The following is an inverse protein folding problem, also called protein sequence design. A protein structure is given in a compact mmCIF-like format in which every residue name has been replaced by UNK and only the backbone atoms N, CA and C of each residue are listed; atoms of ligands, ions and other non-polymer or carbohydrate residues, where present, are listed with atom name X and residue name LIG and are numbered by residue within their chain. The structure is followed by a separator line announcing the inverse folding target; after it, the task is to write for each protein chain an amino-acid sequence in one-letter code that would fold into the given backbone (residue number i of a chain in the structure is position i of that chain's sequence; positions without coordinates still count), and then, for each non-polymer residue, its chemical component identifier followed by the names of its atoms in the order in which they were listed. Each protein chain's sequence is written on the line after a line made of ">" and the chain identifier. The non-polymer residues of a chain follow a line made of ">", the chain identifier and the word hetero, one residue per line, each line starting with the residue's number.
data_IF_569831931281
#
_entry.id   IF_569831931281
#
_cell.length_a   1.000
_cell.length_b   1.000
_cell.length_c   1.000
_cell.angle_alpha   90.00
_cell.angle_beta   90.00
_cell.angle_gamma   90.00
#
_symmetry.space_group_name_H-M   'P 1'
#
loop_
_entity.id
_entity.type
_entity.pdbx_description
1 polymer ?
#
# COMPACT_ATOMS: atom_id res chain seq x y z
N UNK A 1 -7.15 26.78 25.00
CA UNK A 1 -7.64 25.54 24.82
C UNK A 1 -7.25 24.42 24.72
N UNK A 2 -6.04 24.02 25.56
CA UNK A 2 -5.03 23.07 25.67
C UNK A 2 -5.51 21.63 24.81
N UNK A 3 -4.61 21.77 23.27
CA UNK A 3 -4.56 20.77 22.92
C UNK A 3 -3.98 19.47 23.40
N UNK A 4 -4.31 18.55 23.98
CA UNK A 4 -4.43 17.24 24.61
C UNK A 4 -3.19 16.66 23.44
N UNK A 5 -1.98 16.90 24.07
CA UNK A 5 -0.36 16.73 23.45
C UNK A 5 -0.87 14.78 23.38
N UNK A 6 -1.31 14.02 22.47
CA UNK A 6 -1.46 12.49 22.17
C UNK A 6 -0.16 12.54 22.44
N UNK A 7 0.30 11.76 23.51
CA UNK A 7 1.26 10.48 23.78
C UNK A 7 1.61 9.69 22.78
N UNK A 8 2.61 10.16 21.38
CA UNK A 8 2.85 9.13 20.39
C UNK A 8 3.52 7.56 20.64
N UNK A 9 3.97 7.74 22.06
CA UNK A 9 4.37 6.32 22.52
C UNK A 9 3.08 5.66 23.13
N UNK A 10 2.56 5.80 23.31
CA UNK A 10 1.35 5.27 23.87
C UNK A 10 0.38 4.76 22.41
N UNK A 11 -0.81 3.56 22.94
CA UNK A 11 -1.51 3.09 22.10
C UNK A 11 -3.00 3.53 22.85
N UNK A 12 -3.63 4.15 22.00
CA UNK A 12 -5.17 4.97 22.15
C UNK A 12 -6.20 3.72 21.58
N UNK A 13 -7.33 3.91 21.42
CA UNK A 13 -8.66 3.39 21.10
C UNK A 13 -8.21 3.54 19.54
N UNK A 14 -8.83 3.02 18.80
CA UNK A 14 -8.96 2.74 17.58
C UNK A 14 -7.49 2.43 16.60
N UNK A 15 -6.45 2.68 17.52
CA UNK A 15 -5.04 2.19 16.86
C UNK A 15 -5.18 1.16 16.30
N UNK A 16 -3.94 1.19 15.38
CA UNK A 16 -3.81 -0.33 14.76
C UNK A 16 -2.36 -0.86 15.87
N UNK A 17 -2.84 -1.86 15.89
CA UNK A 17 -1.77 -3.30 16.73
C UNK A 17 -0.93 -3.99 16.01
N UNK A 18 -0.08 -4.04 15.87
CA UNK A 18 0.55 -5.73 15.27
C UNK A 18 1.18 -6.53 16.16
N UNK A 19 0.82 -7.38 17.20
CA UNK A 19 0.85 -8.48 17.64
C UNK A 19 1.55 -9.57 17.14
N UNK A 20 3.14 -9.65 17.62
CA UNK A 20 4.33 -11.01 17.14
C UNK A 20 4.48 -11.74 18.19
N UNK A 21 4.11 -13.22 18.04
CA UNK A 21 4.73 -14.43 18.73
C UNK A 21 6.31 -14.36 18.58
N UNK A 22 6.48 -15.21 19.53
CA UNK A 22 8.02 -15.70 19.83
C UNK A 22 8.08 -16.46 18.34
N UNK A 23 7.50 -17.16 17.39
CA UNK A 23 7.84 -17.53 16.64
C UNK A 23 7.20 -16.86 14.84
N UNK A 24 7.94 -15.22 15.27
CA UNK A 24 7.50 -14.29 14.26
C UNK A 24 6.22 -14.07 13.74
N UNK A 25 5.04 -15.03 14.08
CA UNK A 25 3.99 -14.78 13.20
C UNK A 25 2.96 -13.61 13.82
N UNK A 26 2.63 -13.08 12.93
CA UNK A 26 2.41 -11.56 13.17
C UNK A 26 0.45 -11.49 12.77
N UNK A 27 -0.09 -10.84 13.90
CA UNK A 27 -1.15 -10.48 14.24
C UNK A 27 -1.96 -8.99 14.29
N UNK A 28 -2.45 -8.82 13.22
CA UNK A 28 -2.74 -6.82 12.88
C UNK A 28 -4.19 -6.48 13.46
N UNK A 29 -4.08 -5.93 14.46
CA UNK A 29 -5.84 -6.40 15.16
C UNK A 29 -6.08 -4.49 15.51
N UNK A 30 -7.20 -3.97 15.48
CA UNK A 30 -7.89 -2.56 15.70
C UNK A 30 -7.69 -2.76 17.10
N UNK A 31 -7.58 -1.68 18.44
CA UNK A 31 -7.97 -1.74 19.52
C UNK A 31 -8.65 -0.76 19.71
N UNK A 32 -10.08 -1.87 20.34
CA UNK A 32 -11.21 -1.09 20.58
C UNK A 32 -11.33 -1.38 22.37
N UNK A 33 -12.03 -0.51 23.25
CA UNK A 33 -12.38 -0.49 24.31
C UNK A 33 -13.25 -1.75 24.88
N UNK A 34 -13.34 -2.43 25.71
CA UNK A 34 -13.72 -3.59 26.46
C UNK A 34 -14.13 -4.55 25.29
N UNK A 35 -12.94 -4.65 24.56
CA UNK A 35 -12.82 -5.90 23.42
C UNK A 35 -11.76 -6.91 23.80
N UNK A 36 -11.75 -8.22 23.82
CA UNK A 36 -11.44 -9.18 23.67
C UNK A 36 -10.69 -9.86 22.54
N UNK A 37 -9.57 -9.91 22.24
CA UNK A 37 -8.65 -10.32 21.22
C UNK A 37 -8.28 -11.74 21.30
N UNK A 38 -9.48 -12.74 20.25
CA UNK A 38 -9.37 -14.23 20.12
C UNK A 38 -8.38 -15.00 19.16
N UNK A 39 -7.36 -15.41 19.36
CA UNK A 39 -6.89 -16.13 18.91
C UNK A 39 -6.03 -17.63 19.06
N UNK A 40 -5.60 -18.73 18.52
CA UNK A 40 -4.98 -20.09 18.88
C UNK A 40 -4.24 -20.12 20.34
N UNK A 41 -3.45 -18.88 20.58
CA UNK A 41 -2.67 -18.80 21.75
C UNK A 41 -3.37 -18.15 23.03
N UNK A 42 -4.76 -17.59 22.78
CA UNK A 42 -5.59 -17.41 24.08
C UNK A 42 -6.58 -16.37 23.80
N UNK A 43 -6.54 -15.61 24.84
CA UNK A 43 -7.37 -14.79 24.83
C UNK A 43 -6.22 -13.32 25.15
N UNK A 44 -6.36 -11.92 24.79
CA UNK A 44 -5.80 -10.45 25.30
C UNK A 44 -6.65 -9.78 25.24
N UNK A 45 -6.30 -9.34 26.93
CA UNK A 45 -7.51 -8.09 27.17
C UNK A 45 -7.42 -7.09 26.15
N UNK A 46 -7.55 -5.95 25.19
CA UNK A 46 -7.25 -5.05 24.74
C UNK A 46 -7.45 -3.77 25.67
N UNK A 47 -7.97 -3.43 26.76
CA UNK A 47 -7.70 -2.36 27.37
C UNK A 47 -6.61 -2.37 28.40
N UNK A 48 -6.05 -3.54 28.47
CA UNK A 48 -4.77 -3.82 28.89
C UNK A 48 -3.33 -3.34 28.01
N UNK A 49 -3.69 -3.02 26.57
CA UNK A 49 -3.23 -1.99 25.69
C UNK A 49 -3.08 -0.99 25.93
N UNK A 50 -4.58 -0.37 25.94
CA UNK A 50 -5.01 1.31 25.59
C UNK A 50 -4.40 1.85 26.85
N UNK A 51 -3.39 3.08 26.49
CA UNK A 51 -2.92 3.62 27.11
C UNK A 51 -1.43 3.01 27.56
N UNK A 52 -1.02 2.00 27.68
CA UNK A 52 0.35 1.62 27.81
C UNK A 52 1.29 1.46 26.49
N UNK A 53 2.42 1.64 26.66
CA UNK A 53 3.80 1.78 26.00
C UNK A 53 3.34 0.65 24.84
N UNK A 54 4.14 1.34 23.38
CA UNK A 54 4.02 0.77 22.32
C UNK A 54 5.46 0.08 23.00
N UNK A 55 5.49 -1.10 21.98
CA UNK A 55 6.58 -2.09 21.93
C UNK A 55 6.65 -3.15 23.35
N UNK A 56 5.45 -2.95 24.09
CA UNK A 56 5.27 -3.80 25.43
C UNK A 56 4.99 -5.04 24.93
N UNK A 57 5.15 -5.98 25.84
CA UNK A 57 4.51 -7.45 26.12
C UNK A 57 3.52 -7.77 26.65
N UNK A 58 2.99 -8.56 26.25
CA UNK A 58 1.12 -8.67 26.44
C UNK A 58 1.02 -10.91 26.48
N UNK A 59 0.76 -10.87 28.03
CA UNK A 59 0.35 -12.05 28.32
C UNK A 59 -1.33 -12.82 27.88
N UNK A 60 -1.31 -13.45 27.19
CA UNK A 60 -2.47 -13.99 27.09
C UNK A 60 -2.87 -14.97 28.29
N UNK A 61 -4.67 -15.12 28.20
CA UNK A 61 -5.02 -16.00 29.26
C UNK A 61 -4.55 -17.15 29.55
N UNK A 62 -3.83 -18.11 28.36
CA UNK A 62 -2.95 -19.09 28.36
C UNK A 62 -1.66 -19.15 28.60
N UNK A 63 -0.99 -17.73 28.90
CA UNK A 63 0.52 -17.52 29.42
C UNK A 63 1.38 -17.49 28.08
N UNK A 64 1.13 -17.25 26.71
CA UNK A 64 1.71 -17.51 25.70
C UNK A 64 1.85 -15.50 25.77
N UNK A 65 3.69 -14.83 25.23
CA UNK A 65 3.73 -13.67 24.99
C UNK A 65 3.76 -13.30 24.02
N UNK A 66 3.54 -12.30 23.54
CA UNK A 66 2.99 -11.37 22.48
C UNK A 66 3.54 -9.84 22.78
N UNK A 67 5.13 -9.40 21.48
CA UNK A 67 5.02 -8.41 21.56
C UNK A 67 4.28 -7.46 21.02
N UNK A 68 3.71 -6.17 21.29
CA UNK A 68 2.61 -5.20 20.48
C UNK A 68 3.58 -4.12 20.30
N UNK A 69 3.31 -3.64 18.63
CA UNK A 69 4.20 -2.80 18.67
C UNK A 69 3.07 -2.11 17.38
N UNK A 70 3.31 -0.90 16.83
CA UNK A 70 2.53 -0.05 15.66
C UNK A 70 3.25 -0.61 14.32
N UNK A 71 2.08 -1.15 13.72
CA UNK A 71 2.53 -1.69 11.72
C UNK A 71 3.06 -0.83 11.25
N UNK A 72 4.16 -1.26 10.83
CA UNK A 72 4.76 -0.29 9.65
C UNK A 72 3.66 -0.35 8.65
N UNK A 73 3.65 0.21 7.51
CA UNK A 73 3.20 0.17 5.87
C UNK A 73 2.95 -0.67 5.29
N UNK A 74 4.22 -1.67 5.04
CA UNK A 74 4.69 -2.96 5.04
C UNK A 74 4.00 -4.13 5.52
N UNK A 75 3.71 -3.64 7.29
CA UNK A 75 2.74 -5.09 7.83
C UNK A 75 1.25 -4.84 7.47
N UNK A 76 1.26 -3.47 7.35
CA UNK A 76 -0.27 -3.67 7.19
C UNK A 76 -0.69 -4.42 5.81
N UNK A 77 -0.02 -3.66 4.78
CA UNK A 77 -0.19 -4.01 3.28
C UNK A 77 -0.38 -5.67 3.11
N UNK A 78 0.67 -6.18 4.01
CA UNK A 78 0.61 -7.96 4.37
C UNK A 78 -0.31 -8.41 4.62
N UNK A 79 -1.06 -7.77 5.86
CA UNK A 79 -1.77 -8.48 6.36
C UNK A 79 -3.01 -7.25 6.37
N UNK A 80 -3.60 -6.19 5.63
CA UNK A 80 -5.00 -5.74 5.57
C UNK A 80 -5.90 -7.19 4.89
N UNK A 81 -7.34 -6.60 5.19
CA UNK A 81 -8.10 -7.41 4.46
C UNK A 81 -8.25 -7.28 2.78
N UNK A 82 -8.19 -7.87 2.04
CA UNK A 82 -7.83 -8.04 0.70
C UNK A 82 -9.25 -8.88 -0.09
N UNK A 83 -9.30 -8.40 -1.34
CA UNK A 83 -10.26 -9.15 -2.60
C UNK A 83 -9.22 -8.83 -3.59
N UNK A 84 -8.70 -8.39 -4.46
CA UNK A 84 -8.03 -8.60 -5.75
C UNK A 84 -6.72 -8.78 -5.36
N UNK A 85 -5.67 -9.38 -5.81
CA UNK A 85 -4.32 -8.86 -5.39
C UNK A 85 -3.65 -8.20 -5.35
N UNK A 86 -3.05 -7.97 -4.25
CA UNK A 86 -2.03 -6.47 -3.67
C UNK A 86 -0.65 -6.46 -4.56
N UNK A 87 -0.24 -5.20 -4.77
CA UNK A 87 0.95 -4.88 -4.93
C UNK A 87 1.51 -4.73 -3.06
N UNK A 88 2.89 -5.69 -3.91
CA UNK A 88 3.53 -6.37 -2.41
C UNK A 88 4.59 -4.81 -1.97
N UNK A 89 4.84 -4.82 -0.46
CA UNK A 89 5.81 -3.55 -0.17
C UNK A 89 7.05 -3.47 -0.91
N UNK A 90 7.46 -4.41 -1.41
CA UNK A 90 8.76 -4.20 -2.10
C UNK A 90 8.63 -4.18 -3.31
N UNK A 91 7.21 -3.70 -4.00
CA UNK A 91 7.02 -3.14 -5.15
C UNK A 91 6.88 -1.53 -5.07
N UNK A 92 5.47 -1.64 -4.08
CA UNK A 92 5.08 -0.52 -3.98
C UNK A 92 6.15 0.85 -3.52
N UNK A 93 7.27 0.47 -3.04
CA UNK A 93 8.76 1.35 -2.59
C UNK A 93 9.25 1.73 -3.84
N UNK A 94 9.14 0.96 -4.54
CA UNK A 94 9.91 1.24 -6.39
C UNK A 94 8.89 1.88 -6.96
N UNK A 95 7.80 1.57 -6.71
CA UNK A 95 6.79 2.27 -7.50
C UNK A 95 6.83 3.47 -7.46
N UNK A 96 6.60 3.85 -6.08
CA UNK A 96 6.94 4.95 -5.39
C UNK A 96 8.20 5.92 -6.00
N UNK A 97 9.08 5.70 -5.83
CA UNK A 97 10.93 5.75 -6.23
C UNK A 97 10.52 5.96 -7.82
N UNK A 98 10.57 5.12 -8.61
CA UNK A 98 10.85 5.35 -10.13
C UNK A 98 9.63 5.89 -10.73
N UNK A 99 8.60 6.17 -10.50
CA UNK A 99 7.36 7.23 -10.35
C UNK A 99 8.10 8.64 -10.18
N UNK A 100 8.48 8.65 -9.21
CA UNK A 100 9.48 9.92 -8.86
C UNK A 100 7.75 11.00 -7.99
N UNK A 101 7.13 9.93 -7.28
CA UNK A 101 6.02 10.71 -6.42
C UNK A 101 6.42 11.70 -5.27
N UNK A 102 6.66 13.01 -5.48
CA UNK A 102 6.76 13.50 -4.77
C UNK A 102 5.41 14.81 -3.75
N UNK A 103 5.92 15.13 -2.99
CA UNK A 103 4.89 15.89 -2.04
C UNK A 103 4.48 16.99 -2.93
N UNK A 104 3.22 17.27 -2.70
CA UNK A 104 2.62 18.33 -3.58
C UNK A 104 2.12 17.60 -5.23
N UNK A 105 2.67 16.48 -5.44
CA UNK A 105 2.28 16.15 -7.01
C UNK A 105 0.68 16.09 -7.01
N UNK A 106 0.13 15.98 -8.27
CA UNK A 106 -0.86 15.44 -8.52
C UNK A 106 -0.76 14.06 -9.28
N UNK A 107 -1.97 12.79 -8.88
CA UNK A 107 -1.27 11.90 -9.12
C UNK A 107 -2.15 11.15 -9.64
N UNK A 108 -2.66 10.78 -11.26
CA UNK A 108 -3.75 9.45 -11.60
C UNK A 108 -3.11 8.12 -11.03
N UNK A 109 -3.94 7.03 -10.52
CA UNK A 109 -4.14 5.50 -10.43
C UNK A 109 -4.93 5.17 -10.75
N UNK A 110 -4.85 3.97 -11.97
CA UNK A 110 -5.57 3.09 -12.37
C UNK A 110 -5.70 2.03 -11.66
N UNK A 111 -6.81 1.65 -11.05
CA UNK A 111 -7.15 0.15 -10.15
C UNK A 111 -6.98 0.79 -8.97
N UNK A 112 -8.24 0.54 -8.31
CA UNK A 112 -7.94 0.50 -6.48
C UNK A 112 -7.82 -0.08 -5.93
N UNK A 113 -8.26 -1.29 -6.21
CA UNK A 113 -8.18 -2.45 -5.85
C UNK A 113 -8.45 -2.80 -3.99
N UNK A 114 -7.61 -3.07 -3.69
CA UNK A 114 -7.58 -3.27 -2.01
C UNK A 114 -6.75 -1.85 -1.37
N UNK A 115 -6.87 -0.87 -2.22
CA UNK A 115 -6.08 0.85 -1.83
C UNK A 115 -4.92 0.47 -0.50
N UNK A 116 -4.09 -0.30 -1.35
CA UNK A 116 -2.42 -0.96 -1.16
C UNK A 116 -1.66 0.20 -1.80
N UNK A 117 -1.54 0.28 -3.49
CA UNK A 117 -0.91 1.46 -3.87
C UNK A 117 -1.26 3.07 -3.64
N UNK A 118 -2.67 3.19 -3.66
CA UNK A 118 -3.61 4.74 -3.07
C UNK A 118 -3.18 5.29 -1.90
N UNK A 119 -2.97 3.97 -0.84
CA UNK A 119 -2.49 4.22 0.39
C UNK A 119 -0.95 5.19 0.24
N UNK A 120 0.20 4.23 -0.61
CA UNK A 120 1.65 4.46 -0.07
C UNK A 120 1.19 6.00 -1.32
N UNK A 121 0.91 6.15 -2.18
CA UNK A 121 0.60 7.34 -3.20
C UNK A 121 0.09 8.38 -2.34
N UNK A 122 -1.03 8.34 -1.36
CA UNK A 122 -1.10 9.31 -0.48
C UNK A 122 -0.39 9.64 0.53
N UNK A 123 0.37 8.73 1.21
CA UNK A 123 1.59 9.39 1.92
C UNK A 123 2.84 10.03 1.34
N UNK A 124 3.26 9.39 -0.20
CA UNK A 124 4.09 10.28 -1.08
C UNK A 124 3.74 11.36 -1.43
N UNK A 125 2.47 11.99 -1.97
CA UNK A 125 2.15 13.47 -2.30
C UNK A 125 1.67 14.12 -0.65
N UNK A 126 1.02 13.55 0.46
CA UNK A 126 1.16 14.24 1.51
C UNK A 126 -0.37 15.16 1.14
N UNK A 127 -0.18 16.03 2.56
CA UNK A 127 -1.68 17.05 2.43
C UNK A 127 -1.60 17.95 1.20
N UNK A 128 -0.53 18.21 0.87
CA UNK A 128 -0.23 18.89 -0.15
C UNK A 128 -0.82 18.44 -2.06
N UNK A 129 -0.48 17.60 -2.34
CA UNK A 129 -0.71 16.58 -3.51
C UNK A 129 -2.24 15.84 -3.98
N UNK A 130 -1.97 15.66 -4.20
CA UNK A 130 -3.54 14.90 -4.66
C UNK A 130 -3.60 13.41 -5.89
N UNK A 131 -4.06 12.13 -5.05
CA UNK A 131 -4.61 11.25 -5.87
C UNK A 131 -5.74 10.82 -6.17
N UNK A 132 -5.76 10.98 -7.73
CA UNK A 132 -7.15 10.71 -8.74
C UNK A 132 -6.79 9.46 -9.02
N UNK A 133 -8.05 8.70 -8.09
CA UNK A 133 -8.32 7.49 -8.60
C UNK A 133 -9.67 6.99 -9.75
N UNK A 134 -8.78 6.27 -10.43
CA UNK A 134 -10.39 5.22 -11.45
C UNK A 134 -10.22 4.14 -11.38
N UNK A 135 -11.73 3.32 -10.92
CA UNK A 135 -11.71 2.06 -10.81
C UNK A 135 -13.58 1.95 -11.32
N UNK A 136 -13.14 1.06 -12.08
CA UNK A 136 -14.26 0.38 -12.70
C UNK A 136 -15.45 -0.76 -11.73
N UNK A 137 -15.20 -1.07 -11.17
CA UNK A 137 -15.65 -2.05 -9.81
C UNK A 137 -16.37 -1.10 -9.00
N UNK A 138 -17.19 -0.62 -8.53
CA UNK A 138 -17.56 -0.22 -7.22
C UNK A 138 -17.65 -1.17 -6.33
N UNK A 139 -18.02 -2.03 -6.40
CA UNK A 139 -17.96 -3.03 -5.07
C UNK A 139 -16.36 -3.47 -4.65
N UNK A 140 -15.41 -2.89 -4.64
CA UNK A 140 -14.73 -2.87 -4.12
C UNK A 140 -14.00 -1.53 -3.12
N UNK A 141 -14.90 -0.54 -3.50
CA UNK A 141 -14.71 0.33 -2.90
C UNK A 141 -15.38 0.77 -1.65
N UNK A 142 -16.07 -0.06 -0.93
CA UNK A 142 -15.91 -0.45 0.96
C UNK A 142 -15.37 -0.28 1.59
N UNK A 143 -14.38 -1.52 0.98
CA UNK A 143 -13.44 -2.41 1.46
C UNK A 143 -11.89 -1.63 1.25
N UNK A 144 -11.48 -0.87 0.32
CA UNK A 144 -10.37 -0.10 -0.08
C UNK A 144 -10.53 0.72 0.72
N UNK A 145 -11.35 1.85 0.87
CA UNK A 145 -11.67 2.89 1.61
C UNK A 145 -11.48 2.59 3.14
N UNK A 146 -11.95 1.71 3.53
CA UNK A 146 -11.60 1.11 4.85
C UNK A 146 -10.27 0.92 5.48
N UNK A 147 -9.63 0.09 4.41
CA UNK A 147 -8.08 0.41 4.34
C UNK A 147 -7.44 1.51 4.22
N UNK A 148 -7.50 2.04 3.79
CA UNK A 148 -6.94 3.37 3.11
C UNK A 148 -7.45 4.56 4.52
N UNK A 149 -8.54 4.83 5.33
CA UNK A 149 -8.45 5.48 6.16
C UNK A 149 -7.99 4.81 7.47
N UNK A 150 -7.28 3.55 7.62
CA UNK A 150 -6.52 3.04 8.74
C UNK A 150 -5.46 3.18 8.59
N UNK A 151 -4.47 3.29 7.36
CA UNK A 151 -3.41 4.20 7.38
C UNK A 151 -3.06 5.33 6.89
N UNK A 152 -4.12 5.89 6.35
CA UNK A 152 -3.96 7.53 5.97
C UNK A 152 -5.57 8.14 6.12
N UNK A 153 -5.91 8.39 7.45
CA UNK A 153 -6.94 9.17 8.08
C UNK A 153 -7.58 10.33 7.48
N UNK A 154 -6.69 11.01 6.60
CA UNK A 154 -6.93 12.45 6.00
C UNK A 154 -6.89 11.80 4.81
N UNK A 155 -8.53 11.89 3.86
CA UNK A 155 -8.30 11.57 2.58
C UNK A 155 -9.11 12.20 1.98
N UNK A 156 -8.64 13.77 2.10
CA UNK A 156 -8.89 14.67 1.95
C UNK A 156 -8.78 15.01 0.52
N UNK A 157 -7.98 14.64 0.24
CA UNK A 157 -7.26 14.87 -1.11
C UNK A 157 -7.09 13.45 -2.01
N UNK A 158 -7.92 12.74 -1.58
CA UNK A 158 -8.35 11.59 -2.59
C UNK A 158 -9.58 11.45 -3.25
N UNK A 159 -9.84 11.62 -4.85
CA UNK A 159 -10.75 11.71 -5.28
C UNK A 159 -10.55 9.94 -5.96
N UNK A 160 -12.14 9.37 -6.04
CA UNK A 160 -12.28 7.99 -6.48
C UNK A 160 -13.41 8.72 -7.50
N UNK A 161 -13.09 8.04 -9.17
CA UNK A 161 -13.83 8.24 -10.20
C UNK A 161 -14.37 6.69 -10.87
N UNK A 162 -16.07 6.37 -10.23
CA UNK A 162 -16.24 5.17 -11.14
C UNK A 162 -16.00 5.24 -12.42
N UNK A 163 -15.45 4.71 -12.99
CA UNK A 163 -15.10 4.62 -14.51
C UNK A 163 -13.85 3.75 -15.36
N UNK A 164 -13.68 3.65 -16.44
CA UNK A 164 -12.72 2.89 -16.96
C UNK A 164 -12.08 3.72 -17.90
N UNK A 165 -10.61 3.64 -16.90
CA UNK A 165 -9.62 4.76 -17.29
C UNK A 165 -9.40 4.30 -18.75
N UNK A 166 -9.79 3.10 -19.72
CA UNK A 166 -9.35 3.33 -21.15
C UNK A 166 -10.67 4.00 -22.30
N UNK A 167 -11.27 4.14 -21.39
CA UNK A 167 -12.05 4.77 -22.14
C UNK A 167 -12.18 6.64 -22.73
N UNK A 168 -10.83 7.02 -21.44
CA UNK A 168 -10.09 8.25 -21.48
C UNK A 168 -10.12 9.21 -20.09
N UNK A 169 -9.38 9.78 -19.81
CA UNK A 169 -8.77 10.79 -18.72
C UNK A 169 -9.46 11.82 -19.29
N UNK A 170 -9.69 12.73 -18.20
CA UNK A 170 -10.46 14.21 -18.46
C UNK A 170 -9.63 15.17 -17.79
N UNK A 171 -8.70 14.90 -16.79
CA UNK A 171 -7.83 15.59 -16.17
C UNK A 171 -6.84 16.20 -17.47
N UNK A 172 -5.68 16.98 -16.95
CA UNK A 172 -4.92 18.12 -17.09
C UNK A 172 -4.02 18.18 -16.51
N UNK A 173 -2.64 18.73 -16.93
CA UNK A 173 -1.52 18.92 -16.32
C UNK A 173 -1.55 17.83 -14.60
N UNK A 174 -1.31 16.53 -15.23
CA UNK A 174 -0.77 15.32 -13.97
C UNK A 174 0.50 15.38 -14.17
N UNK A 175 0.70 15.25 -12.95
CA UNK A 175 2.49 14.80 -12.99
C UNK A 175 2.62 13.60 -13.09
N UNK A 176 2.05 12.75 -12.42
CA UNK A 176 2.31 11.61 -12.80
C UNK A 176 0.95 10.50 -12.99
N UNK A 177 1.56 9.08 -13.61
CA UNK A 177 0.43 8.04 -13.34
C UNK A 177 1.10 7.09 -13.51
N UNK A 178 0.00 6.13 -12.14
CA UNK A 178 0.87 4.61 -11.94
C UNK A 178 -0.44 3.81 -12.40
N UNK A 179 -0.30 2.98 -13.06
CA UNK A 179 -1.21 1.81 -13.29
C UNK A 179 -1.21 0.49 -12.83
N UNK A 180 -1.88 0.28 -12.46
CA UNK A 180 -2.52 -1.00 -11.46
C UNK A 180 -3.81 -2.25 -12.56
N UNK A 181 -3.59 -1.70 -13.64
CA UNK A 181 -4.56 -2.63 -14.26
C UNK A 181 -4.09 -3.42 -15.44
N UNK A 182 -5.22 -4.38 -16.38
CA UNK A 182 -4.22 -5.68 -16.59
C UNK A 182 -3.82 -5.71 -18.02
N UNK A 183 -5.07 -4.32 -18.64
CA UNK A 183 -4.77 -3.60 -20.06
C UNK A 183 -3.69 -2.66 -20.18
N UNK A 184 -2.72 -2.25 -19.63
CA UNK A 184 -2.42 -0.43 -19.17
C UNK A 184 -1.91 0.32 -20.98
N UNK A 185 -1.52 -0.29 -21.79
CA UNK A 185 -1.56 -0.26 -23.70
C UNK A 185 -2.86 0.48 -23.86
N UNK A 186 -3.98 0.28 -23.49
CA UNK A 186 -5.31 0.70 -23.60
C UNK A 186 -5.53 2.08 -23.08
N UNK A 187 -4.67 2.43 -22.17
CA UNK A 187 -5.14 3.65 -21.51
C UNK A 187 -3.97 4.91 -22.20
N UNK A 188 -3.11 4.38 -22.64
CA UNK A 188 -1.68 4.92 -23.45
C UNK A 188 -1.78 6.39 -24.20
N UNK A 189 -2.99 6.50 -25.15
CA UNK A 189 -3.46 7.86 -25.79
C UNK A 189 -4.25 8.76 -24.69
N UNK A 190 -5.25 8.35 -23.81
CA UNK A 190 -5.56 9.32 -23.12
C UNK A 190 -4.37 9.93 -21.79
N UNK A 191 -3.53 9.13 -21.39
CA UNK A 191 -2.95 9.50 -20.48
C UNK A 191 -1.55 10.44 -21.08
N UNK A 192 -1.05 10.20 -22.59
CA UNK A 192 -0.65 11.11 -23.26
C UNK A 192 -0.76 12.48 -22.88
N UNK A 193 -2.49 12.77 -23.23
CA UNK A 193 -3.36 14.26 -23.37
C UNK A 193 -3.35 14.60 -21.86
N UNK A 194 -3.14 13.56 -20.78
CA UNK A 194 -3.41 13.91 -19.43
C UNK A 194 -1.91 14.58 -18.47
N UNK A 195 -1.25 13.60 -18.90
CA UNK A 195 0.38 14.48 -18.36
C UNK A 195 1.25 15.46 -18.85
N UNK A 196 1.53 16.21 -17.97
CA UNK A 196 2.60 17.50 -18.06
C UNK A 196 3.72 17.51 -19.30
N UNK A 197 4.49 17.66 -19.73
CA UNK A 197 5.67 17.55 -20.43
C UNK A 197 6.66 17.16 -19.07
N UNK A 198 7.28 16.16 -19.14
CA UNK A 198 8.10 15.60 -18.64
C UNK A 198 7.54 15.17 -17.20
N UNK A 199 6.07 14.66 -17.60
CA UNK A 199 5.23 13.40 -16.70
C UNK A 199 6.26 12.19 -16.67
N UNK A 200 5.64 11.54 -15.53
CA UNK A 200 5.93 9.71 -15.34
C UNK A 200 5.00 9.45 -15.79
N UNK A 201 4.55 8.56 -16.74
CA UNK A 201 3.73 6.96 -16.30
C UNK A 201 4.69 5.74 -16.13
N UNK A 202 4.29 5.29 -14.86
CA UNK A 202 4.56 3.86 -14.73
C UNK A 202 3.35 2.91 -14.50
N UNK A 203 3.61 1.83 -15.08
CA UNK A 203 2.52 0.80 -15.11
C UNK A 203 3.42 -0.91 -14.46
N UNK A 204 2.32 -1.26 -13.27
CA UNK A 204 2.94 -2.64 -12.84
C UNK A 204 2.36 -3.42 -13.32
N UNK A 205 2.86 -5.35 -14.02
CA UNK A 205 1.87 -5.32 -14.91
C UNK A 205 2.83 -6.90 -14.34
N UNK A 206 2.06 -8.49 -14.45
CA UNK A 206 1.87 -9.50 -13.68
C UNK A 206 3.40 -10.11 -14.84
N UNK A 207 3.50 -10.14 -15.97
CA UNK A 207 3.54 -10.61 -17.23
C UNK A 207 4.48 -9.85 -17.91
N UNK A 208 5.91 -10.94 -18.22
CA UNK A 208 6.60 -9.75 -19.65
C UNK A 208 5.51 -9.59 -20.80
N UNK A 209 4.91 -10.44 -21.03
CA UNK A 209 4.22 -10.33 -22.50
C UNK A 209 3.49 -8.71 -22.03
N UNK A 210 2.68 -8.41 -20.77
CA UNK A 210 1.72 -7.31 -20.70
C UNK A 210 2.77 -6.35 -20.84
N UNK A 211 4.57 -6.62 -20.69
CA UNK A 211 5.60 -5.37 -20.53
C UNK A 211 5.63 -5.10 -21.66
N UNK A 212 6.00 -6.06 -22.88
CA UNK A 212 5.89 -6.13 -24.30
C UNK A 212 4.93 -5.45 -24.81
N UNK A 213 3.75 -5.55 -24.55
CA UNK A 213 2.44 -5.12 -25.42
C UNK A 213 2.66 -3.53 -24.85
N UNK A 214 2.41 -3.33 -23.74
CA UNK A 214 2.67 -1.86 -23.31
C UNK A 214 3.83 -0.93 -23.86
N UNK A 215 4.95 -1.48 -23.59
CA UNK A 215 6.22 -0.59 -24.34
C UNK A 215 6.32 -0.57 -25.99
N UNK A 216 5.54 -1.36 -26.36
CA UNK A 216 4.76 -1.18 -28.07
C UNK A 216 4.11 -0.23 -28.21
N UNK A 217 2.84 -0.23 -27.42
CA UNK A 217 1.80 0.93 -27.60
C UNK A 217 2.61 2.28 -27.09
N UNK A 218 3.55 2.04 -26.02
CA UNK A 218 4.19 3.61 -26.12
C UNK A 218 4.91 3.78 -26.89
N UNK A 219 5.72 3.09 -27.76
CA UNK A 219 6.49 3.78 -28.75
C UNK A 219 6.15 3.94 -30.06
N UNK A 220 4.20 3.48 -30.63
CA UNK A 220 3.29 3.32 -30.98
C UNK A 220 2.80 4.89 -31.24
N UNK A 221 3.21 5.25 -29.81
CA UNK A 221 2.30 6.67 -29.84
C UNK A 221 3.12 7.81 -29.74
N UNK A 222 4.71 7.84 -29.33
CA UNK A 222 5.61 8.68 -29.54
C UNK A 222 5.91 9.61 -29.29
N UNK A 223 4.90 9.77 -28.49
CA UNK A 223 4.92 11.24 -26.80
C UNK A 223 5.90 10.44 -25.70
N UNK A 224 6.23 9.57 -25.34
CA UNK A 224 6.86 8.56 -24.49
C UNK A 224 8.08 8.66 -24.76
N UNK A 225 9.25 8.55 -24.05
CA UNK A 225 10.45 8.34 -24.07
C UNK A 225 10.98 8.25 -22.98
N UNK A 226 12.29 7.90 -23.32
CA UNK A 226 13.36 6.69 -22.21
C UNK A 226 12.51 5.81 -21.56
N UNK A 227 12.08 4.94 -22.18
CA UNK A 227 10.82 3.89 -22.12
C UNK A 227 11.90 2.68 -21.19
N UNK A 228 11.45 2.55 -19.71
CA UNK A 228 12.55 1.05 -19.01
C UNK A 228 11.36 0.45 -19.16
N UNK A 229 12.21 -1.37 -18.72
CA UNK A 229 11.52 -2.34 -17.71
C UNK A 229 12.17 -3.25 -17.09
N UNK A 230 11.46 -3.03 -15.93
CA UNK A 230 12.59 -3.37 -14.97
C UNK A 230 11.93 -4.29 -13.83
N UNK A 231 12.79 -5.32 -13.29
CA UNK A 231 11.81 -6.76 -12.35
C UNK A 231 12.71 -6.50 -11.18
N UNK A 232 11.72 -6.67 -10.36
CA UNK A 232 12.56 -6.23 -8.40
C UNK A 232 12.51 -7.42 -7.87
N UNK A 233 13.58 -8.09 -7.22
CA UNK A 233 13.54 -9.30 -6.53
C UNK A 233 14.17 -9.03 -4.86
N UNK A 234 13.47 -9.15 -4.29
CA UNK A 234 14.04 -9.48 -2.64
C UNK A 234 14.02 -10.98 -2.19
N UNK A 235 15.19 -10.93 -1.89
CA UNK A 235 15.92 -12.00 -1.26
C UNK A 235 16.49 -11.84 0.14
N UNK A 236 15.55 -12.41 1.00
CA UNK A 236 15.73 -12.43 2.57
C UNK A 236 16.94 -13.21 3.15
N UNK A 237 17.61 -12.90 4.27
CA UNK A 237 18.67 -14.31 4.80
C UNK A 237 18.42 -14.20 6.01
N UNK A 238 18.82 -15.74 6.33
CA UNK A 238 18.94 -16.62 7.72
C UNK A 238 20.18 -16.25 8.07
N UNK A 239 20.46 -15.61 9.29
CA UNK A 239 21.51 -14.74 9.94
C UNK A 239 21.66 -15.32 11.50
N UNK A 240 22.57 -15.79 11.46
CA UNK A 240 22.63 -16.73 12.93
C UNK A 240 24.23 -16.69 13.22
N UNK A 241 24.93 -16.62 14.39
CA UNK A 241 26.30 -17.24 15.01
C UNK A 241 27.06 -18.22 14.23
N UNK A 242 25.85 -19.23 13.61
CA UNK A 242 26.45 -20.70 13.60
C UNK A 242 26.45 -21.03 11.48
N UNK A 243 25.27 -19.82 11.20
CA UNK A 243 25.00 -19.63 9.86
C UNK A 243 24.45 -18.78 8.97
N UNK A 244 25.18 -18.22 8.11
CA UNK A 244 24.45 -17.33 6.90
C UNK A 244 24.39 -17.94 5.66
N UNK A 245 23.06 -17.53 5.10
CA UNK A 245 22.65 -18.11 4.08
C UNK A 245 21.83 -17.38 3.41
N UNK A 246 21.17 -17.11 2.54
CA UNK A 246 20.34 -17.14 1.61
C UNK A 246 19.07 -17.68 2.33
N UNK A 247 17.85 -17.12 2.65
CA UNK A 247 16.67 -17.72 2.63
C UNK A 247 15.97 -18.47 1.33
N UNK A 248 15.56 -19.71 1.48
CA UNK A 248 15.51 -20.94 0.42
C UNK A 248 14.13 -20.04 -0.64
N UNK A 249 13.18 -19.12 0.36
CA UNK A 249 12.87 -18.50 -0.92
C UNK A 249 12.78 -17.14 -1.62
N UNK A 250 13.40 -16.82 -2.42
CA UNK A 250 13.00 -16.14 -3.60
C UNK A 250 11.68 -15.51 -3.45
N UNK A 251 11.54 -14.66 -3.09
CA UNK A 251 10.11 -13.72 -3.11
C UNK A 251 10.33 -13.54 -4.67
N UNK A 252 9.88 -13.95 -5.57
CA UNK A 252 9.13 -13.73 -7.05
C UNK A 252 7.79 -13.29 -7.00
N UNK A 253 7.15 -13.26 -6.03
CA UNK A 253 5.67 -12.46 -5.69
C UNK A 253 5.59 -11.49 -6.66
N UNK A 254 5.54 -12.08 -7.85
CA UNK A 254 4.44 -11.46 -9.44
C UNK A 254 5.60 -10.27 -9.68
N UNK A 255 5.84 -10.29 -10.84
CA UNK A 255 5.74 -9.47 -12.11
C UNK A 255 4.46 -8.76 -12.61
#
# INVERSE_FOLDING_TARGET
>A
MNQTQTNKNLFQPGDLALLIDRKERRYLITLAEDEIYHCHLGRLFLNDMIGSSIGSWYRTDKGHVLLAVRPTMGDFVRQMPRGPQIIYPKDLGNIVNFADIFPGATVIEGGLGSGALTSALLRAVGNTGKVINYEIDESVLPKAMRNIERVTPDTSNLEIKLGDIYQGITERDIDRVVLDVPEPWQAVSGIGDALVMGGILLSFVPTIIQVQRFVLALEKDGRFQMIESLETMLRTWHVTERSVRPDHRLSLIHI
#
